data_IF_447857440537
#
_entry.id   IF_447857440537
#
_cell.length_a   1.000
_cell.length_b   1.000
_cell.length_c   1.000
_cell.angle_alpha   90.00
_cell.angle_beta   90.00
_cell.angle_gamma   90.00
#
_symmetry.space_group_name_H-M   'P 1'
#
loop_
_entity.id
_entity.type
_entity.pdbx_description
1 polymer ?
#
# COMPACT_ATOMS: atom_id res chain seq x y z
N UNK A 1 -36.68 -0.01 12.70
CA UNK A 1 -35.60 1.12 12.36
C UNK A 1 -34.26 0.12 12.16
N UNK A 2 -33.98 -1.11 11.95
CA UNK A 2 -32.66 -1.20 11.91
C UNK A 2 -32.40 -2.20 10.39
N UNK A 3 -34.00 -2.18 9.40
CA UNK A 3 -33.59 -2.83 7.70
C UNK A 3 -33.15 -1.22 7.17
N UNK A 4 -33.31 -0.57 7.64
CA UNK A 4 -33.21 1.25 6.35
C UNK A 4 -31.55 1.12 6.76
N UNK A 5 -31.33 0.78 8.37
CA UNK A 5 -29.74 1.27 8.70
C UNK A 5 -28.77 0.12 8.01
N UNK A 6 -29.66 -1.21 7.78
CA UNK A 6 -28.04 -1.89 7.39
C UNK A 6 -28.44 -1.65 5.54
N UNK A 7 -29.38 -1.73 4.66
CA UNK A 7 -29.54 -1.10 3.96
C UNK A 7 -28.62 -0.37 3.47
N UNK A 8 -28.70 1.39 3.84
CA UNK A 8 -27.88 2.22 4.19
C UNK A 8 -26.12 1.92 3.98
N UNK A 9 -25.61 0.90 5.11
CA UNK A 9 -24.44 0.46 5.55
C UNK A 9 -23.81 -0.70 4.18
N UNK A 10 -24.51 -1.20 3.58
CA UNK A 10 -24.52 -1.78 2.42
C UNK A 10 -24.70 -1.18 1.14
N UNK A 11 -24.86 0.14 0.95
CA UNK A 11 -24.66 0.67 -0.02
C UNK A 11 -23.59 1.60 -0.05
N UNK A 12 -22.89 2.15 1.49
CA UNK A 12 -21.57 2.44 1.24
C UNK A 12 -20.73 1.21 1.08
N UNK A 13 -20.91 0.59 1.75
CA UNK A 13 -19.88 -0.47 1.61
C UNK A 13 -19.64 -0.87 -0.07
N UNK A 14 -20.69 -0.86 -0.90
CA UNK A 14 -20.86 -1.57 -2.38
C UNK A 14 -20.11 -0.59 -3.59
N UNK A 15 -20.16 0.82 -2.74
CA UNK A 15 -19.73 2.24 -3.46
C UNK A 15 -18.14 2.22 -2.94
N UNK A 16 -17.72 2.02 -1.62
CA UNK A 16 -16.44 2.15 -1.19
C UNK A 16 -15.47 0.90 -2.30
N UNK A 17 -16.23 -0.06 -2.11
CA UNK A 17 -15.79 -1.32 -2.90
C UNK A 17 -15.62 -1.12 -4.63
N UNK A 18 -16.35 -0.53 -5.17
CA UNK A 18 -16.38 -0.43 -6.70
C UNK A 18 -15.37 1.07 -7.04
N UNK A 19 -15.21 1.94 -5.89
CA UNK A 19 -14.20 3.26 -5.85
C UNK A 19 -12.95 2.35 -5.80
N UNK A 20 -12.36 1.24 -4.86
CA UNK A 20 -11.69 0.31 -4.40
C UNK A 20 -11.08 -0.40 -6.05
N UNK A 21 -12.19 -0.96 -6.50
CA UNK A 21 -11.60 -2.14 -7.71
C UNK A 21 -11.62 -1.09 -9.48
N UNK A 22 -12.08 0.15 -9.03
CA UNK A 22 -11.70 1.02 -10.14
C UNK A 22 -10.06 1.77 -9.96
N UNK A 23 -9.25 1.31 -9.20
CA UNK A 23 -8.28 1.82 -9.35
C UNK A 23 -7.66 1.32 -9.89
N UNK A 24 -7.32 0.45 -10.57
CA UNK A 24 -6.56 -0.22 -11.84
C UNK A 24 -6.64 0.96 -13.17
N UNK A 25 -8.04 1.20 -13.37
CA UNK A 25 -7.98 2.36 -14.61
C UNK A 25 -7.46 3.98 -14.72
N UNK A 26 -7.00 3.94 -12.84
CA UNK A 26 -6.60 5.42 -13.12
C UNK A 26 -4.71 5.41 -13.41
N UNK A 27 -4.34 3.86 -12.93
CA UNK A 27 -2.94 3.61 -13.10
C UNK A 27 -2.57 3.68 -14.28
N UNK A 28 -2.89 3.78 -15.27
CA UNK A 28 -2.46 3.67 -16.69
C UNK A 28 -1.14 4.53 -17.06
N UNK A 29 0.02 4.16 -17.32
CA UNK A 29 0.89 4.82 -17.51
C UNK A 29 1.63 5.41 -16.13
N UNK A 30 1.42 4.81 -15.23
CA UNK A 30 1.50 6.13 -13.69
C UNK A 30 2.97 4.83 -13.20
N UNK A 31 3.95 5.79 -12.56
CA UNK A 31 5.42 4.31 -11.86
C UNK A 31 4.14 3.80 -10.56
N UNK A 32 5.13 3.41 -9.96
CA UNK A 32 4.82 2.18 -8.83
C UNK A 32 4.59 3.49 -7.57
N UNK A 33 5.03 4.48 -7.39
CA UNK A 33 5.13 5.15 -6.46
C UNK A 33 3.75 6.36 -6.43
N UNK A 34 3.04 6.70 -7.57
CA UNK A 34 2.25 7.18 -7.90
C UNK A 34 0.44 6.09 -7.52
N UNK A 35 1.06 4.78 -8.33
CA UNK A 35 0.17 3.71 -7.64
C UNK A 35 0.12 2.92 -5.90
N UNK A 36 1.11 3.11 -5.36
CA UNK A 36 0.97 3.31 -3.84
C UNK A 36 0.55 4.91 -3.16
N UNK A 37 0.83 5.85 -3.76
CA UNK A 37 0.22 7.03 -3.35
C UNK A 37 -1.32 6.75 -3.28
N UNK A 38 -2.12 6.72 -5.13
CA UNK A 38 -3.60 6.63 -5.18
C UNK A 38 -4.00 5.21 -4.27
N UNK A 39 -3.61 4.40 -4.08
CA UNK A 39 -3.88 3.19 -3.32
C UNK A 39 -3.76 3.49 -1.42
N UNK A 40 -3.47 3.98 -1.15
CA UNK A 40 -3.18 4.57 0.35
C UNK A 40 -4.15 5.57 0.32
N UNK A 41 -4.71 6.64 -0.83
CA UNK A 41 -5.30 7.47 -0.30
C UNK A 41 -6.59 7.39 -0.59
N UNK A 42 -7.10 6.10 -0.99
CA UNK A 42 -8.31 5.37 -1.42
C UNK A 42 -8.80 4.79 -0.58
N UNK A 43 -7.89 3.99 0.37
CA UNK A 43 -7.88 3.58 1.71
C UNK A 43 -8.22 3.85 2.76
N UNK A 44 -7.68 4.63 2.72
CA UNK A 44 -7.48 6.04 4.19
C UNK A 44 -9.54 6.80 3.93
N UNK A 45 -9.71 6.40 2.53
CA UNK A 45 -11.33 6.99 2.60
C UNK A 45 -12.33 6.02 3.24
N UNK A 46 -11.82 5.07 3.23
CA UNK A 46 -13.19 3.53 3.69
C UNK A 46 -12.43 3.37 4.97
N UNK A 47 -11.68 3.17 4.97
CA UNK A 47 -11.64 2.97 6.41
C UNK A 47 -10.51 3.73 6.95
N UNK A 48 -10.90 4.14 8.47
CA UNK A 48 -10.59 5.09 9.44
C UNK A 48 -9.42 4.39 9.91
N UNK A 49 -7.84 4.88 9.25
CA UNK A 49 -6.83 4.36 10.08
C UNK A 49 -6.07 5.98 10.35
N UNK A 50 -5.12 5.33 11.32
CA UNK A 50 -4.25 6.83 11.24
C UNK A 50 -2.92 7.18 10.36
N UNK A 51 -2.16 5.96 10.35
CA UNK A 51 -0.97 5.87 9.49
C UNK A 51 -1.18 4.53 8.55
N UNK A 52 -0.69 4.66 7.73
CA UNK A 52 -0.35 3.70 6.70
C UNK A 52 1.21 3.78 6.41
N UNK A 53 2.54 2.91 6.58
CA UNK A 53 3.06 2.86 5.79
C UNK A 53 3.83 1.56 4.89
N UNK A 54 4.66 1.82 3.55
CA UNK A 54 4.95 1.39 2.89
C UNK A 54 6.35 0.85 2.86
N UNK A 55 7.05 -0.28 2.96
CA UNK A 55 8.50 -0.64 2.45
C UNK A 55 8.38 -1.24 1.35
N UNK A 56 8.80 -0.93 0.34
CA UNK A 56 8.80 -2.07 -1.35
C UNK A 56 9.69 -1.80 -1.91
N UNK A 57 10.20 -2.36 -2.53
CA UNK A 57 10.93 -2.48 -3.64
C UNK A 57 10.28 -2.07 -5.19
N UNK A 58 10.12 -1.08 -5.74
CA UNK A 58 9.97 -0.76 -6.84
C UNK A 58 10.07 -1.24 -8.28
N UNK A 59 11.81 -1.23 -8.49
CA UNK A 59 12.46 -1.71 -9.39
C UNK A 59 13.20 -2.66 -8.43
N UNK A 60 14.32 -3.78 -9.29
CA UNK A 60 15.18 -4.21 -9.22
C UNK A 60 16.78 -3.64 -8.89
N UNK A 61 17.00 -4.20 -7.72
CA UNK A 61 18.54 -3.32 -7.63
C UNK A 61 18.33 -1.97 -7.10
N UNK A 62 17.09 -1.25 -7.02
CA UNK A 62 17.03 0.02 -6.62
C UNK A 62 16.46 -0.16 -4.38
N UNK A 63 17.07 0.86 -4.05
CA UNK A 63 16.68 0.91 -2.80
C UNK A 63 15.02 0.92 -2.29
N UNK A 64 14.69 0.44 -1.36
CA UNK A 64 13.41 0.54 -1.08
C UNK A 64 12.37 2.06 -1.42
N UNK A 65 11.69 1.81 -1.78
CA UNK A 65 10.86 2.80 -1.64
C UNK A 65 10.20 3.17 -0.52
N UNK A 66 10.29 3.93 0.37
CA UNK A 66 9.58 3.98 1.44
C UNK A 66 8.38 4.95 1.87
N UNK A 67 7.47 4.98 2.28
CA UNK A 67 5.95 6.20 2.19
C UNK A 67 5.66 5.73 3.68
N UNK A 68 5.22 6.48 4.59
CA UNK A 68 5.16 7.07 5.45
C UNK A 68 3.48 7.98 5.15
N UNK A 69 2.45 7.86 5.38
CA UNK A 69 1.56 8.77 5.97
C UNK A 69 0.90 8.19 6.91
N UNK A 70 0.90 9.55 8.22
CA UNK A 70 0.49 9.64 9.34
C UNK A 70 -0.47 10.94 8.87
N UNK A 71 -1.97 10.91 10.04
CA UNK A 71 -2.86 11.58 10.19
C UNK A 71 -3.29 12.44 8.51
N UNK A 72 -3.19 11.85 7.86
CA UNK A 72 -3.76 12.11 6.17
C UNK A 72 -2.23 12.75 5.97
N UNK A 73 -1.27 12.95 6.67
CA UNK A 73 -0.12 13.82 5.86
C UNK A 73 0.80 12.85 5.39
N UNK A 74 1.97 12.97 4.34
CA UNK A 74 2.77 11.94 3.88
C UNK A 74 4.33 12.93 4.82
N UNK A 75 4.74 11.96 5.14
CA UNK A 75 5.77 12.60 6.05
C UNK A 75 7.03 12.42 5.40
N UNK A 76 7.83 13.58 5.99
CA UNK A 76 9.35 13.74 4.79
C UNK A 76 10.56 12.12 5.79
N UNK A 77 11.32 12.61 5.06
CA UNK A 77 12.50 11.45 5.36
C UNK A 77 13.12 11.39 6.72
N UNK A 78 13.06 12.75 7.16
CA UNK A 78 13.78 12.68 8.56
C UNK A 78 12.74 12.78 9.80
N UNK A 79 11.39 13.08 9.64
CA UNK A 79 10.66 12.50 10.70
C UNK A 79 9.98 11.08 10.76
N UNK A 80 10.39 10.31 9.48
CA UNK A 80 10.01 9.24 9.46
C UNK A 80 11.03 7.88 9.90
N UNK A 81 12.24 8.45 10.02
CA UNK A 81 13.39 8.00 10.40
C UNK A 81 12.88 6.30 11.65
N UNK A 82 12.44 7.33 12.74
CA UNK A 82 11.95 6.56 14.18
C UNK A 82 10.93 5.32 13.55
N UNK A 83 10.19 6.01 12.38
CA UNK A 83 9.00 4.67 11.91
C UNK A 83 9.64 3.87 11.40
N UNK A 84 10.81 4.31 10.58
CA UNK A 84 11.36 3.01 10.12
C UNK A 84 12.31 1.77 10.74
N UNK A 85 12.81 2.70 11.93
CA UNK A 85 13.65 1.98 12.57
C UNK A 85 12.06 1.00 13.74
N UNK A 86 11.00 1.40 14.10
CA UNK A 86 10.14 0.14 14.22
C UNK A 86 9.33 -0.43 13.54
N UNK A 87 9.22 -0.30 11.80
CA UNK A 87 9.10 -1.38 11.18
C UNK A 87 9.78 -2.42 11.04
N UNK A 88 11.46 -1.70 11.07
CA UNK A 88 12.29 -3.10 11.05
C UNK A 88 12.49 -3.74 12.01
N UNK A 89 12.14 -3.32 13.58
CA UNK A 89 11.36 -4.41 14.75
C UNK A 89 10.74 -5.20 14.24
N UNK A 90 9.33 -4.89 14.06
CA UNK A 90 8.23 -5.49 13.70
C UNK A 90 8.62 -6.69 12.47
N UNK A 91 9.65 -6.56 11.43
CA UNK A 91 9.79 -7.51 10.25
C UNK A 91 10.63 -8.46 11.28
N UNK A 92 11.62 -8.60 11.93
CA UNK A 92 12.35 -9.14 12.75
C UNK A 92 11.82 -10.00 13.48
N UNK A 93 10.26 -9.51 13.95
CA UNK A 93 9.16 -10.56 14.79
C UNK A 93 8.58 -11.18 14.10
N UNK A 94 8.26 -11.21 12.43
CA UNK A 94 7.91 -11.81 11.76
C UNK A 94 6.43 -11.97 11.83
N UNK A 95 5.65 -10.59 12.01
CA UNK A 95 4.22 -10.72 12.24
C UNK A 95 3.38 -10.93 11.11
N UNK A 96 2.20 -12.16 11.51
CA UNK A 96 1.75 -12.95 10.02
C UNK A 96 0.75 -12.03 9.33
N UNK A 97 0.73 -12.28 8.50
CA UNK A 97 -0.10 -11.74 7.06
C UNK A 97 -1.58 -11.38 7.92
N UNK A 98 -2.31 -10.20 7.87
CA UNK A 98 -3.47 -10.11 8.10
C UNK A 98 -4.33 -10.06 9.32
N UNK A 99 -3.11 -10.13 10.21
CA UNK A 99 -3.65 -10.28 11.69
C UNK A 99 -3.74 -8.82 12.48
N UNK A 100 -4.33 -8.64 13.70
CA UNK A 100 -3.92 -7.58 14.13
C UNK A 100 -3.25 -7.57 14.87
N UNK A 101 -1.91 -6.57 15.47
CA UNK A 101 -1.09 -6.91 16.63
C UNK A 101 -1.51 -5.25 17.49
N UNK A 102 -1.14 -5.67 18.26
CA UNK A 102 -1.08 -4.28 19.73
C UNK A 102 0.80 -3.96 19.18
N UNK A 103 0.71 -2.50 19.18
CA UNK A 103 2.09 -2.45 18.90
C UNK A 103 2.97 -1.06 19.23
N UNK A 104 3.76 -0.65 19.94
CA UNK A 104 4.22 0.15 19.79
C UNK A 104 4.78 1.13 18.94
N UNK A 105 4.45 2.42 18.70
CA UNK A 105 4.90 3.10 17.33
C UNK A 105 5.12 3.94 18.07
N UNK A 106 6.23 5.13 17.71
CA UNK A 106 6.48 6.21 17.75
C UNK A 106 5.95 7.46 18.73
N UNK A 107 4.79 6.96 17.91
CA UNK A 107 3.68 7.92 18.50
C UNK A 107 2.90 7.25 20.17
N UNK A 108 2.32 6.44 19.49
CA UNK A 108 1.66 5.75 21.00
C UNK A 108 1.48 4.29 20.74
N UNK A 109 0.94 3.44 21.60
CA UNK A 109 0.81 1.95 20.68
C UNK A 109 -0.47 2.22 19.92
N UNK A 110 -0.46 1.42 18.57
CA UNK A 110 -1.64 0.92 17.91
C UNK A 110 -1.77 -0.10 17.85
N UNK A 111 -2.79 -0.75 17.18
CA UNK A 111 -3.38 -1.78 16.66
C UNK A 111 -3.06 -1.52 15.18
N UNK A 112 -2.23 -3.02 14.61
CA UNK A 112 -1.44 -2.58 13.35
C UNK A 112 -1.81 -3.46 12.83
N UNK A 113 -2.04 -3.75 11.38
CA UNK A 113 -2.04 -5.07 10.23
C UNK A 113 -1.00 -4.70 9.27
N UNK A 114 -0.48 -6.02 9.69
CA UNK A 114 0.75 -5.93 8.16
C UNK A 114 0.10 -6.89 7.15
N UNK A 115 0.39 -6.58 5.94
CA UNK A 115 0.19 -7.32 4.76
C UNK A 115 1.46 -7.48 3.36
N UNK A 116 1.73 -8.40 3.56
CA UNK A 116 3.16 -8.35 2.35
C UNK A 116 2.58 -8.23 0.49
N UNK A 117 3.57 -7.39 -0.08
CA UNK A 117 3.18 -6.67 -1.30
C UNK A 117 4.38 -7.29 -2.09
N UNK A 118 4.08 -8.70 -1.72
CA UNK A 118 4.67 -9.96 -2.95
C UNK A 118 5.46 -10.34 -2.02
N UNK A 119 6.52 -11.40 -2.97
CA UNK A 119 7.65 -12.11 -2.46
C UNK A 119 8.92 -11.85 -3.14
N UNK A 120 10.36 -12.00 -2.74
CA UNK A 120 11.16 -12.55 -3.28
C UNK A 120 12.12 -11.25 -3.65
N UNK A 121 12.63 -10.95 -5.29
CA UNK A 121 13.32 -9.66 -5.15
C UNK A 121 12.71 -8.22 -5.32
N UNK A 122 11.12 -8.59 -5.46
CA UNK A 122 10.14 -7.10 -4.97
C UNK A 122 8.82 -7.24 -4.23
N UNK A 123 9.29 -8.28 -3.16
CA UNK A 123 8.99 -8.31 -1.79
C UNK A 123 8.65 -6.62 -1.28
N UNK A 124 7.81 -6.59 -0.15
CA UNK A 124 7.64 -5.59 0.51
C UNK A 124 6.41 -5.75 1.54
N UNK A 125 6.03 -4.53 2.17
CA UNK A 125 5.14 -4.93 3.20
C UNK A 125 4.48 -3.57 3.18
N UNK A 126 3.44 -3.09 3.41
CA UNK A 126 2.48 -2.38 3.91
C UNK A 126 1.77 -2.51 5.23
N UNK A 127 1.53 -1.43 6.11
CA UNK A 127 1.11 -1.76 7.57
C UNK A 127 -0.08 -0.34 7.39
N UNK A 128 -0.78 -1.03 8.14
CA UNK A 128 -1.92 0.13 8.65
C UNK A 128 -2.13 -0.18 10.18
N UNK A 129 -2.53 0.85 10.37
CA UNK A 129 -2.94 1.37 12.04
C UNK A 129 -3.85 2.56 12.25
N UNK A 130 -4.46 1.83 13.27
CA UNK A 130 -5.06 2.46 14.26
C UNK A 130 -4.88 2.62 15.60
N UNK A 131 -5.83 3.74 16.16
CA UNK A 131 -5.99 3.61 18.03
C UNK A 131 -7.60 3.16 18.18
N UNK A 132 -8.14 2.79 17.33
CA UNK A 132 -9.61 2.51 17.35
C UNK A 132 -9.92 1.22 17.57
N UNK A 133 -10.59 0.50 19.26
CA UNK A 133 -10.17 -0.47 19.44
C UNK A 133 -10.70 -2.09 19.19
N UNK A 134 -11.60 -1.63 17.70
CA UNK A 134 -12.30 -2.64 17.20
C UNK A 134 -11.80 -2.77 16.05
N UNK A 135 -10.47 -1.94 15.74
CA UNK A 135 -9.74 -1.78 14.34
C UNK A 135 -8.87 -2.93 13.71
N UNK A 136 -9.21 -3.68 12.71
CA UNK A 136 -9.78 -3.37 11.67
C UNK A 136 -11.13 -4.10 12.03
N UNK A 137 -12.02 -4.11 11.51
CA UNK A 137 -13.28 -4.87 11.60
C UNK A 137 -13.34 -5.58 10.49
N UNK A 138 -14.09 -7.06 10.43
CA UNK A 138 -13.93 -7.53 9.00
C UNK A 138 -14.00 -7.20 7.85
N UNK A 139 -15.13 -6.69 7.64
CA UNK A 139 -15.09 -5.52 6.62
C UNK A 139 -13.97 -5.09 6.06
N UNK A 140 -13.40 -3.85 7.16
CA UNK A 140 -12.59 -3.14 6.78
C UNK A 140 -11.01 -3.81 6.66
N UNK A 141 -11.04 -5.68 7.21
CA UNK A 141 -9.82 -6.19 6.83
C UNK A 141 -10.10 -6.27 5.18
N UNK A 142 -11.14 -6.53 5.07
CA UNK A 142 -11.06 -7.40 3.53
C UNK A 142 -11.29 -6.28 2.68
N UNK A 143 -11.30 -4.58 3.20
CA UNK A 143 -10.99 -3.74 2.20
C UNK A 143 -9.15 -3.42 2.37
N UNK A 144 -8.87 -3.47 3.28
CA UNK A 144 -7.66 -3.41 3.41
C UNK A 144 -6.53 -4.21 2.20
N UNK A 145 -6.66 -5.76 2.57
CA UNK A 145 -6.40 -6.82 1.87
C UNK A 145 -6.59 -7.09 0.23
N UNK A 146 -7.76 -6.15 -0.37
CA UNK A 146 -8.36 -5.80 -1.37
C UNK A 146 -7.23 -4.74 -1.78
N UNK A 147 -7.27 -3.41 -1.41
CA UNK A 147 -6.02 -2.35 -1.36
C UNK A 147 -4.51 -2.97 -1.71
N UNK A 148 -3.79 -3.51 -1.01
CA UNK A 148 -2.97 -4.40 -0.79
C UNK A 148 -2.33 -4.98 -2.25
N UNK A 149 -3.68 -6.13 -2.66
CA UNK A 149 -3.57 -6.84 -3.34
C UNK A 149 -3.47 -6.13 -4.47
N UNK A 150 -4.68 -5.30 -5.09
CA UNK A 150 -4.58 -4.51 -6.31
C UNK A 150 -3.16 -3.72 -6.55
N UNK A 151 -2.74 -3.15 -5.25
CA UNK A 151 -1.67 -2.53 -5.62
C UNK A 151 -0.63 -3.20 -5.59
N UNK A 152 -0.12 -4.57 -5.62
CA UNK A 152 0.56 -5.08 -5.49
C UNK A 152 0.44 -5.52 -7.24
N UNK A 153 -0.24 -5.88 -7.55
CA UNK A 153 -0.88 -5.80 -8.84
C UNK A 153 -0.38 -5.02 -10.06
N UNK A 154 -1.07 -3.69 -9.45
CA UNK A 154 -0.58 -2.39 -9.93
C UNK A 154 1.17 -2.18 -10.46
N UNK A 155 1.79 -2.62 -9.14
CA UNK A 155 3.47 -2.40 -9.35
C UNK A 155 3.82 -3.47 -9.78
N UNK A 156 3.53 -4.61 -10.17
CA UNK A 156 3.53 -5.69 -11.18
C UNK A 156 3.45 -4.97 -12.72
N UNK A 157 2.31 -4.01 -12.96
CA UNK A 157 2.13 -3.98 -14.38
C UNK A 157 2.96 -2.86 -14.65
N UNK A 158 3.55 -1.73 -13.55
CA UNK A 158 4.05 -0.84 -13.62
C UNK A 158 6.07 -0.77 -14.18
N UNK A 159 6.15 -2.45 -13.24
CA UNK A 159 7.92 -2.73 -13.52
C UNK A 159 7.79 -3.32 -15.36
N UNK A 160 6.62 -4.04 -15.50
CA UNK A 160 6.95 -4.69 -16.72
C UNK A 160 6.67 -3.87 -17.37
N UNK A 161 6.27 -2.95 -17.61
CA UNK A 161 6.30 -1.18 -18.36
C UNK A 161 7.37 -0.88 -18.26
N UNK A 162 8.17 -0.63 -17.25
CA UNK A 162 9.48 0.10 -17.60
C UNK A 162 10.82 -1.03 -18.06
N UNK A 163 10.44 -2.49 -17.60
CA UNK A 163 11.32 -3.19 -18.12
C UNK A 163 11.44 -3.18 -20.04
N UNK A 164 10.03 -3.22 -20.39
CA UNK A 164 9.62 -3.11 -22.17
C UNK A 164 10.58 -1.73 -22.51
N UNK A 165 10.37 -0.82 -22.15
CA UNK A 165 10.54 0.42 -22.41
C UNK A 165 11.99 0.34 -22.36
N UNK A 166 12.89 0.19 -21.36
CA UNK A 166 14.09 0.18 -21.28
C UNK A 166 14.65 -1.03 -22.28
N UNK A 167 13.59 -2.03 -22.68
CA UNK A 167 14.53 -2.78 -24.08
C UNK A 167 14.51 -1.99 -25.22
N UNK A 168 13.29 -1.69 -25.09
CA UNK A 168 12.82 -0.82 -26.38
C UNK A 168 13.75 0.54 -26.64
N UNK A 169 14.39 1.20 -25.67
CA UNK A 169 15.65 2.04 -25.52
C UNK A 169 16.97 1.73 -25.92
N UNK A 170 17.17 0.45 -25.71
CA UNK A 170 18.62 -0.47 -25.72
C UNK A 170 18.43 -0.60 -26.77
N UNK A 171 17.30 -1.21 -27.88
CA UNK A 171 17.02 -1.74 -28.82
C UNK A 171 17.29 -0.55 -29.95
N UNK A 172 16.77 1.00 -29.93
CA UNK A 172 17.34 2.10 -30.97
C UNK A 172 18.37 2.56 -30.52
N UNK A 173 19.04 2.49 -29.08
CA UNK A 173 20.44 2.71 -29.23
C UNK A 173 21.56 1.51 -29.90
N UNK A 174 21.03 0.64 -29.84
CA UNK A 174 22.08 -0.51 -30.87
C UNK A 174 21.82 -0.23 -32.20
N UNK A 175 20.43 0.11 -32.61
CA UNK A 175 20.63 0.43 -33.87
C UNK A 175 20.96 1.75 -33.99
N UNK A 176 21.05 2.59 -33.56
CA UNK A 176 21.38 3.69 -33.85
C UNK A 176 23.31 4.23 -33.90
N UNK A 177 23.70 3.08 -33.26
CA UNK A 177 25.23 3.07 -33.25
C UNK A 177 25.69 2.12 -34.89
N UNK A 178 24.92 1.48 -35.34
CA UNK A 178 25.22 0.68 -36.50
C UNK A 178 24.77 1.36 -38.11
N UNK A 179 24.57 2.29 -37.90
CA UNK A 179 24.02 3.06 -39.33
C UNK A 179 25.19 4.39 -38.94
#
# INVERSE_FOLDING_TARGET
MSEHQDNANADRSLRDLMGLLALPALWAGRDGAAILQITIEAVERIVPMRFTMVDVKLLPDTPSHIVLRLDGQYIDAAERSEWEAATREWEQTRLPDGRVHLLFTPRQPMRIVRLSMGYGKFGGNIWFGSKQHDFPSEPQLAFLRAAASLATAGLQTARAHHEREQASRAKDEFLAMLG
#
